data_IF_630709877878
#
_entry.id   IF_630709877878
#
_cell.length_a   1.000
_cell.length_b   1.000
_cell.length_c   1.000
_cell.angle_alpha   90.00
_cell.angle_beta   90.00
_cell.angle_gamma   90.00
#
_symmetry.space_group_name_H-M   'P 1'
#
loop_
_entity.id
_entity.type
_entity.pdbx_description
1 polymer ?
#
# COMPACT_ATOMS: atom_id res chain seq x y z
N UNK A 1 -42.88 -10.21 31.49
CA UNK A 1 -42.97 -8.95 30.23
C UNK A 1 -41.31 -8.57 30.42
N UNK A 2 -41.10 -9.02 28.83
CA UNK A 2 -39.75 -8.87 28.40
C UNK A 2 -39.32 -7.51 27.79
N UNK A 3 -38.40 -6.45 28.95
CA UNK A 3 -38.29 -5.00 28.25
C UNK A 3 -37.00 -5.59 27.06
N UNK A 4 -37.28 -4.80 26.27
CA UNK A 4 -36.61 -4.66 25.29
C UNK A 4 -35.60 -3.43 25.60
N UNK A 5 -34.26 -3.68 25.15
CA UNK A 5 -33.08 -2.71 26.07
C UNK A 5 -33.25 -1.44 24.61
N UNK A 6 -33.41 -0.47 25.59
CA UNK A 6 -33.55 0.56 24.42
C UNK A 6 -31.69 1.24 24.60
N UNK A 7 -31.22 1.46 23.69
CA UNK A 7 -29.61 1.98 23.90
C UNK A 7 -30.27 3.60 23.78
N UNK A 8 -29.03 3.63 25.10
CA UNK A 8 -29.09 5.32 25.11
C UNK A 8 -28.30 6.23 23.54
N UNK A 9 -29.64 7.12 23.56
CA UNK A 9 -29.17 8.01 22.24
C UNK A 9 -29.93 9.25 23.05
N UNK A 10 -29.03 10.92 22.14
CA UNK A 10 -29.08 11.48 22.70
C UNK A 10 -30.32 12.59 21.81
N UNK A 11 -31.00 13.43 21.90
CA UNK A 11 -31.66 14.48 21.38
C UNK A 11 -30.49 15.67 21.22
N UNK A 12 -30.37 16.17 19.68
CA UNK A 12 -29.74 17.02 19.52
C UNK A 12 -30.72 18.40 18.87
N UNK A 13 -32.01 18.67 18.72
CA UNK A 13 -32.77 19.30 18.45
C UNK A 13 -33.45 20.00 19.90
N UNK A 14 -33.53 21.21 19.68
CA UNK A 14 -33.84 22.02 21.15
C UNK A 14 -35.24 21.84 20.78
N UNK A 15 -35.78 22.32 20.09
CA UNK A 15 -37.14 22.20 19.84
C UNK A 15 -38.29 21.29 19.26
N UNK A 16 -39.27 20.69 19.84
CA UNK A 16 -40.16 19.55 19.71
C UNK A 16 -41.43 20.38 19.38
N UNK A 17 -41.49 20.25 18.06
CA UNK A 17 -42.87 20.72 17.09
C UNK A 17 -44.28 19.38 17.25
N UNK A 18 -43.67 18.56 16.69
CA UNK A 18 -44.51 17.22 16.82
C UNK A 18 -44.05 15.93 16.54
N UNK A 19 -44.79 15.08 16.23
CA UNK A 19 -44.65 13.40 16.04
C UNK A 19 -44.05 12.79 14.48
N UNK A 20 -44.67 13.54 13.87
CA UNK A 20 -44.33 13.60 12.54
C UNK A 20 -42.91 15.24 11.94
N UNK A 21 -42.89 15.67 12.71
CA UNK A 21 -41.33 16.43 12.29
C UNK A 21 -39.92 15.86 12.64
N UNK A 22 -39.39 15.69 11.76
CA UNK A 22 -38.29 15.35 11.87
C UNK A 22 -36.97 16.05 13.21
N UNK A 23 -36.67 15.14 13.76
CA UNK A 23 -35.87 15.52 15.01
C UNK A 23 -33.94 15.30 14.45
N UNK A 24 -33.56 15.72 14.80
CA UNK A 24 -31.63 15.69 15.06
C UNK A 24 -31.22 14.77 16.11
N UNK A 25 -30.41 13.13 16.28
CA UNK A 25 -30.43 12.16 17.46
C UNK A 25 -29.15 11.78 17.56
N UNK A 26 -28.71 11.75 18.24
CA UNK A 26 -27.33 10.77 18.51
C UNK A 26 -27.39 9.61 19.43
N UNK A 27 -27.07 8.08 18.76
CA UNK A 27 -26.79 7.50 19.19
C UNK A 27 -25.60 6.95 20.18
N UNK A 28 -25.87 6.17 21.38
CA UNK A 28 -24.42 5.63 22.05
C UNK A 28 -23.15 5.03 21.10
N UNK A 29 -23.34 4.85 19.80
CA UNK A 29 -21.57 4.73 18.74
C UNK A 29 -21.75 6.25 17.94
N UNK A 30 -22.04 7.16 18.86
CA UNK A 30 -21.92 8.52 18.00
C UNK A 30 -22.58 8.49 16.61
N UNK A 31 -23.19 8.01 15.96
CA UNK A 31 -23.83 8.24 14.88
C UNK A 31 -24.94 9.07 15.03
N UNK A 32 -25.00 10.31 14.33
CA UNK A 32 -26.13 11.40 14.06
C UNK A 32 -26.92 11.23 12.95
N UNK A 33 -28.28 11.46 13.38
CA UNK A 33 -29.50 11.37 11.69
C UNK A 33 -30.68 11.82 12.61
N UNK A 34 -31.39 12.67 11.42
CA UNK A 34 -32.60 12.80 11.31
C UNK A 34 -33.92 12.30 11.03
N UNK A 35 -34.87 11.90 12.08
CA UNK A 35 -36.12 11.07 11.79
C UNK A 35 -36.94 11.56 12.87
N UNK A 36 -38.19 11.36 12.42
CA UNK A 36 -39.49 11.55 12.80
C UNK A 36 -39.66 10.70 14.30
N UNK A 37 -40.17 11.06 15.19
CA UNK A 37 -40.87 10.32 17.14
C UNK A 37 -41.60 9.00 16.19
N UNK A 38 -42.46 9.03 15.50
CA UNK A 38 -43.33 8.42 14.88
C UNK A 38 -42.61 7.08 14.11
N UNK A 39 -41.81 7.11 13.43
CA UNK A 39 -40.84 6.06 13.15
C UNK A 39 -40.41 5.34 14.14
N UNK A 40 -39.43 5.81 14.91
CA UNK A 40 -39.02 5.46 16.40
C UNK A 40 -39.66 4.43 17.17
N UNK A 41 -41.11 5.47 17.55
CA UNK A 41 -42.32 4.95 18.56
C UNK A 41 -42.56 3.41 17.73
N UNK A 42 -42.93 3.36 16.28
CA UNK A 42 -44.16 2.45 15.65
C UNK A 42 -43.29 1.02 14.53
N UNK A 43 -41.89 1.75 14.43
CA UNK A 43 -41.59 1.23 13.54
C UNK A 43 -40.25 0.57 13.75
N UNK A 44 -39.49 0.84 15.78
CA UNK A 44 -38.51 0.65 15.91
C UNK A 44 -37.01 1.09 15.17
N UNK A 45 -37.19 1.43 14.03
CA UNK A 45 -36.16 2.69 13.59
C UNK A 45 -35.71 3.27 13.99
N UNK A 46 -34.32 3.10 15.28
CA UNK A 46 -33.74 3.90 16.26
C UNK A 46 -32.69 4.44 14.80
N UNK A 47 -31.46 3.61 14.80
CA UNK A 47 -30.62 4.70 13.66
C UNK A 47 -30.37 3.64 12.40
N UNK A 48 -31.05 4.14 10.89
CA UNK A 48 -30.29 3.44 10.03
C UNK A 48 -28.85 3.16 9.83
N UNK A 49 -27.89 4.03 10.79
CA UNK A 49 -26.40 3.55 10.97
C UNK A 49 -26.37 2.39 11.72
N UNK A 50 -27.10 2.00 12.66
CA UNK A 50 -27.13 1.11 13.75
C UNK A 50 -28.14 -0.63 13.33
N UNK A 51 -28.89 0.15 12.37
CA UNK A 51 -30.02 -1.44 12.10
C UNK A 51 -29.34 -1.55 10.66
N UNK A 52 -28.17 -1.49 10.01
CA UNK A 52 -27.83 -2.13 8.84
C UNK A 52 -28.00 -1.19 7.55
N UNK A 53 -28.46 0.15 7.49
CA UNK A 53 -28.87 0.34 6.39
C UNK A 53 -27.87 2.02 6.02
N UNK A 54 -26.71 2.06 7.05
CA UNK A 54 -25.78 3.42 6.51
C UNK A 54 -24.65 2.35 6.57
N UNK A 55 -23.23 2.66 5.43
CA UNK A 55 -22.65 1.51 5.51
C UNK A 55 -21.54 1.51 6.23
N UNK A 56 -21.33 1.15 7.61
CA UNK A 56 -20.61 1.23 8.49
C UNK A 56 -19.48 0.20 7.98
N UNK A 57 -19.42 -0.33 6.65
CA UNK A 57 -17.97 -0.43 6.55
C UNK A 57 -16.90 0.56 6.05
N UNK A 58 -17.75 1.62 5.38
CA UNK A 58 -16.83 2.79 5.15
C UNK A 58 -15.71 3.44 6.26
N UNK A 59 -16.83 3.55 7.51
CA UNK A 59 -16.35 4.13 8.83
C UNK A 59 -14.73 3.36 9.36
N UNK A 60 -15.76 1.96 9.10
CA UNK A 60 -14.79 0.51 9.66
C UNK A 60 -13.58 0.61 8.89
N UNK A 61 -13.59 0.62 7.42
CA UNK A 61 -12.64 0.66 6.30
C UNK A 61 -11.58 1.68 6.51
N UNK A 62 -11.99 2.69 7.12
CA UNK A 62 -11.04 4.32 7.04
C UNK A 62 -10.15 3.66 9.07
N UNK A 63 -11.20 3.17 10.13
CA UNK A 63 -10.45 3.15 11.06
C UNK A 63 -9.30 1.98 10.42
N UNK A 64 -9.85 1.00 10.03
CA UNK A 64 -9.04 -0.32 10.00
C UNK A 64 -7.25 0.46 9.21
N UNK A 65 -7.63 1.22 8.02
CA UNK A 65 -6.71 1.84 7.22
C UNK A 65 -6.02 2.81 8.29
N UNK A 66 -6.44 3.61 8.95
CA UNK A 66 -5.60 4.21 10.39
C UNK A 66 -4.96 3.39 11.15
N UNK A 67 -5.71 2.05 11.86
CA UNK A 67 -4.98 1.53 12.63
C UNK A 67 -3.33 0.39 11.95
N UNK A 68 -3.66 0.95 10.65
CA UNK A 68 -2.34 0.06 10.43
C UNK A 68 -1.29 1.42 9.72
N UNK A 69 -1.92 2.70 10.06
CA UNK A 69 -1.01 3.48 9.83
C UNK A 69 -1.37 3.98 8.33
N UNK A 70 -2.30 3.46 7.26
CA UNK A 70 -2.83 3.88 6.05
C UNK A 70 -4.15 5.01 5.71
N UNK A 71 -4.67 4.53 5.16
CA UNK A 71 -5.52 5.64 4.70
C UNK A 71 -6.29 4.75 3.75
N UNK A 72 -7.93 4.84 3.96
CA UNK A 72 -8.88 4.66 3.05
C UNK A 72 -9.07 5.69 1.77
N UNK A 73 -9.04 5.72 1.35
CA UNK A 73 -8.91 6.67 0.17
C UNK A 73 -10.24 6.53 -0.94
N UNK A 74 -11.39 5.47 -0.80
CA UNK A 74 -12.68 5.23 -1.16
C UNK A 74 -13.80 5.90 -0.89
N UNK A 75 -14.45 6.90 -1.40
CA UNK A 75 -15.58 7.40 -0.86
C UNK A 75 -17.03 6.76 -0.30
N UNK A 76 -16.63 5.78 -1.33
CA UNK A 76 -17.62 4.77 -1.36
C UNK A 76 -18.04 3.51 -0.85
N UNK A 77 -18.62 2.86 -0.16
CA UNK A 77 -18.71 1.15 -0.10
C UNK A 77 -20.16 0.93 -0.33
N UNK A 78 -19.84 -0.23 -1.34
CA UNK A 78 -20.94 -1.07 -1.68
C UNK A 78 -20.89 -2.42 -1.02
N UNK A 79 -20.11 -3.08 -0.84
CA UNK A 79 -20.27 -4.43 -0.26
C UNK A 79 -18.61 -4.89 0.30
N UNK A 80 -18.51 -6.03 0.67
CA UNK A 80 -17.19 -6.45 1.21
C UNK A 80 -16.20 -6.69 0.16
N UNK A 81 -16.79 -7.89 -1.10
CA UNK A 81 -15.73 -8.23 -1.93
C UNK A 81 -15.34 -6.96 -3.22
N UNK A 82 -16.56 -5.69 -3.06
CA UNK A 82 -16.01 -4.77 -4.31
C UNK A 82 -14.59 -4.18 -3.73
N UNK A 83 -13.45 -3.98 -4.89
CA UNK A 83 -12.44 -3.14 -4.53
C UNK A 83 -12.46 -2.42 -3.90
N UNK A 84 -11.89 -1.82 -2.92
CA UNK A 84 -11.70 -0.47 -2.20
C UNK A 84 -10.03 -0.28 -2.97
N UNK A 85 -10.34 1.56 -2.92
CA UNK A 85 -8.87 1.92 -2.55
C UNK A 85 -8.04 2.29 -1.56
N UNK A 86 -6.90 2.05 -1.27
CA UNK A 86 -6.18 2.14 0.18
C UNK A 86 -4.73 2.60 -0.41
N UNK A 87 -4.11 3.00 1.16
CA UNK A 87 -2.94 3.42 0.70
C UNK A 87 -2.14 3.09 2.22
N UNK A 88 -1.03 2.78 2.20
CA UNK A 88 -0.06 2.86 3.25
C UNK A 88 0.48 3.83 3.90
N UNK A 89 1.35 3.81 4.84
CA UNK A 89 2.19 4.83 5.69
C UNK A 89 3.46 5.19 4.80
N UNK A 90 4.15 4.48 3.52
CA UNK A 90 4.57 4.85 2.98
C UNK A 90 3.86 5.20 1.39
N UNK A 91 3.02 5.65 1.28
CA UNK A 91 2.29 6.26 -0.03
C UNK A 91 1.52 5.58 -0.41
N UNK A 92 2.35 4.27 -0.50
CA UNK A 92 1.66 3.13 -2.01
C UNK A 92 0.12 2.93 -1.99
N UNK A 93 -0.86 3.31 -3.21
CA UNK A 93 -1.71 3.21 -3.50
C UNK A 93 -1.92 2.09 -3.82
N UNK A 94 -3.23 0.89 -3.51
CA UNK A 94 -4.12 -0.33 -4.31
C UNK A 94 -5.58 -0.42 -3.90
N UNK A 95 -5.93 -1.49 -4.68
CA UNK A 95 -7.28 -1.85 -4.78
C UNK A 95 -6.66 -3.13 -4.23
N UNK A 96 -8.01 -3.27 -2.80
CA UNK A 96 -7.89 -4.52 -2.67
C UNK A 96 -9.89 -4.43 -1.57
N UNK A 97 -10.16 -5.72 -2.32
CA UNK A 97 -11.65 -6.02 -1.21
C UNK A 97 -11.83 -5.69 0.48
N UNK A 98 -12.42 -5.10 1.26
CA UNK A 98 -12.98 -5.02 2.81
C UNK A 98 -12.64 -6.07 3.11
N UNK A 99 -13.23 -7.03 2.59
CA UNK A 99 -13.05 -8.22 2.96
C UNK A 99 -11.18 -9.22 3.41
N UNK A 100 -10.85 -8.87 2.02
CA UNK A 100 -9.23 -9.12 2.62
C UNK A 100 -8.61 -8.47 3.38
N UNK A 101 -9.11 -6.99 3.40
CA UNK A 101 -8.62 -6.03 4.69
C UNK A 101 -8.77 -6.62 6.12
N UNK A 102 -9.98 -7.17 5.95
CA UNK A 102 -10.77 -7.35 7.14
C UNK A 102 -10.40 -8.90 8.46
N UNK A 103 -10.87 -9.64 7.10
CA UNK A 103 -10.85 -11.20 7.98
C UNK A 103 -9.25 -11.52 7.05
N UNK A 104 -8.73 -11.90 5.83
CA UNK A 104 -7.89 -12.12 5.50
C UNK A 104 -6.15 -11.57 6.25
N UNK A 105 -6.80 -10.44 6.79
CA UNK A 105 -5.18 -9.66 7.42
C UNK A 105 -4.47 -9.08 6.26
N UNK A 106 -4.75 -8.99 5.14
CA UNK A 106 -3.71 -8.60 4.33
C UNK A 106 -3.68 -7.21 3.99
N UNK A 107 -2.79 -6.36 3.31
CA UNK A 107 -2.51 -4.94 3.69
C UNK A 107 -1.58 -4.70 2.39
N UNK A 108 -0.85 -3.58 2.68
CA UNK A 108 -0.10 -3.24 1.44
C UNK A 108 0.72 -4.57 1.04
N UNK A 109 0.57 -4.63 -0.58
CA UNK A 109 1.37 -5.52 -1.45
C UNK A 109 3.20 -5.58 -1.81
N UNK A 110 3.16 -3.88 -1.67
CA UNK A 110 4.37 -3.14 -2.00
C UNK A 110 5.03 -3.80 -0.52
N UNK A 111 4.63 -3.86 0.45
CA UNK A 111 5.19 -3.84 1.76
C UNK A 111 5.54 -5.43 2.59
N UNK A 112 4.55 -6.24 1.91
CA UNK A 112 4.70 -7.71 1.80
C UNK A 112 5.71 -8.25 0.84
N UNK A 113 5.63 -8.20 -0.30
CA UNK A 113 6.42 -8.35 -1.22
C UNK A 113 7.98 -7.72 -0.66
N UNK A 114 8.34 -9.30 -1.44
CA UNK A 114 10.31 -8.84 -1.55
C UNK A 114 10.14 -8.14 -2.85
N UNK A 115 10.61 -6.45 -2.38
CA UNK A 115 10.48 -5.70 -2.98
C UNK A 115 10.59 -6.03 -4.76
N UNK A 116 12.03 -6.80 -4.54
CA UNK A 116 12.65 -7.11 -5.65
C UNK A 116 11.74 -8.15 -6.81
N UNK A 117 10.57 -9.54 -5.99
CA UNK A 117 10.11 -10.10 -6.74
C UNK A 117 8.80 -9.09 -7.66
N UNK A 118 8.43 -8.06 -7.00
CA UNK A 118 7.77 -6.97 -7.28
C UNK A 118 8.15 -6.30 -8.45
N UNK A 119 9.27 -5.65 -8.68
CA UNK A 119 9.90 -5.36 -9.91
C UNK A 119 10.04 -6.16 -10.66
N UNK A 120 10.53 -7.10 -10.32
CA UNK A 120 10.70 -8.52 -11.57
C UNK A 120 9.25 -8.80 -11.99
N UNK A 121 8.18 -8.86 -11.30
CA UNK A 121 6.46 -8.93 -12.03
C UNK A 121 6.28 -7.92 -13.13
N UNK A 122 6.66 -6.87 -12.42
CA UNK A 122 5.89 -5.08 -12.96
C UNK A 122 6.81 -5.63 -14.62
N UNK A 123 7.95 -5.82 -14.33
CA UNK A 123 9.14 -5.15 -15.54
C UNK A 123 8.65 -6.80 -16.44
N UNK A 124 8.50 -8.18 -15.81
CA UNK A 124 8.66 -9.25 -16.54
C UNK A 124 7.13 -8.52 -17.75
N UNK A 125 5.64 -7.72 -17.15
CA UNK A 125 4.46 -8.07 -17.78
C UNK A 125 4.89 -6.94 -19.21
N UNK A 126 6.12 -6.07 -18.99
CA UNK A 126 6.31 -4.90 -19.98
C UNK A 126 6.89 -5.52 -20.89
N UNK A 127 8.08 -6.36 -20.29
CA UNK A 127 9.18 -6.10 -21.79
C UNK A 127 9.47 -7.83 -21.46
N UNK A 128 8.54 -8.56 -20.54
CA UNK A 128 8.71 -10.29 -20.84
C UNK A 128 9.92 -10.73 -19.98
N UNK A 129 10.09 -11.84 -19.48
CA UNK A 129 11.14 -12.24 -18.38
C UNK A 129 12.63 -11.66 -18.67
N UNK A 130 13.42 -11.31 -17.74
CA UNK A 130 14.58 -10.82 -17.51
C UNK A 130 15.43 -11.80 -18.11
N UNK A 131 16.70 -12.00 -18.12
CA UNK A 131 17.44 -12.94 -18.58
C UNK A 131 18.39 -13.63 -17.57
N UNK A 132 18.52 -15.03 -17.27
CA UNK A 132 18.34 -15.63 -15.83
C UNK A 132 19.89 -15.58 -15.71
N UNK A 133 21.32 -15.32 -16.38
CA UNK A 133 22.23 -14.66 -16.07
C UNK A 133 21.99 -13.59 -14.82
N UNK A 134 21.88 -13.85 -13.92
CA UNK A 134 22.10 -12.55 -13.06
C UNK A 134 23.64 -11.74 -12.29
N UNK A 135 24.62 -12.67 -13.08
CA UNK A 135 26.31 -12.69 -12.89
C UNK A 135 27.28 -12.32 -14.04
N UNK A 136 26.69 -11.34 -15.10
CA UNK A 136 27.63 -11.06 -16.00
C UNK A 136 29.37 -11.24 -16.02
N UNK A 137 29.77 -11.58 -16.95
CA UNK A 137 31.05 -12.17 -16.86
C UNK A 137 32.18 -10.78 -16.58
N UNK A 138 31.36 -9.43 -16.79
CA UNK A 138 32.21 -7.91 -17.19
C UNK A 138 32.21 -7.60 -15.25
N UNK A 139 31.26 -8.64 -14.48
CA UNK A 139 31.13 -7.91 -13.11
C UNK A 139 32.03 -8.69 -12.30
N UNK A 140 33.14 -9.66 -12.96
CA UNK A 140 34.41 -10.56 -12.01
C UNK A 140 35.36 -9.30 -11.73
N UNK A 141 35.95 -9.32 -10.58
CA UNK A 141 37.10 -8.76 -10.37
C UNK A 141 37.73 -9.83 -9.21
N UNK A 142 39.02 -9.45 -9.24
CA UNK A 142 39.48 -10.31 -8.04
C UNK A 142 39.47 -10.38 -6.82
N UNK A 143 38.78 -8.99 -6.73
CA UNK A 143 38.16 -8.89 -5.17
C UNK A 143 36.92 -10.06 -5.24
N UNK A 144 35.86 -10.24 -6.38
CA UNK A 144 34.69 -10.76 -6.48
C UNK A 144 34.69 -11.63 -7.52
N UNK A 145 35.67 -12.77 -7.56
CA UNK A 145 35.99 -14.00 -8.60
C UNK A 145 34.79 -14.66 -9.15
N UNK A 146 33.98 -14.63 -8.60
CA UNK A 146 32.02 -14.99 -9.17
C UNK A 146 31.09 -13.80 -9.73
N UNK A 147 32.06 -12.52 -9.47
CA UNK A 147 31.07 -11.89 -10.45
C UNK A 147 30.34 -11.05 -8.86
N UNK A 148 30.23 -9.62 -9.22
CA UNK A 148 28.79 -9.05 -8.85
C UNK A 148 27.75 -9.01 -9.43
N UNK A 149 26.54 -9.47 -8.40
CA UNK A 149 24.90 -9.84 -8.85
C UNK A 149 24.43 -8.27 -9.19
N UNK A 150 23.43 -8.29 -10.24
CA UNK A 150 22.03 -7.73 -10.92
C UNK A 150 20.87 -7.93 -10.84
N UNK A 151 20.18 -7.56 -9.83
CA UNK A 151 19.41 -8.23 -9.68
C UNK A 151 18.18 -8.70 -10.73
N UNK A 152 18.03 -7.45 -11.68
CA UNK A 152 17.22 -8.01 -12.89
C UNK A 152 18.47 -7.17 -14.55
N UNK A 153 18.71 -7.95 -14.86
CA UNK A 153 18.94 -7.77 -16.65
C UNK A 153 18.53 -7.62 -17.33
N UNK A 154 18.90 -7.13 -18.53
CA UNK A 154 18.04 -6.93 -20.03
C UNK A 154 19.27 -6.68 -20.70
N UNK A 155 20.43 -7.36 -21.26
CA UNK A 155 21.44 -7.33 -22.30
C UNK A 155 21.31 -6.91 -23.35
N UNK A 156 19.45 -7.27 -23.52
CA UNK A 156 19.29 -6.50 -25.38
C UNK A 156 18.61 -5.43 -25.03
N UNK A 157 18.53 -4.50 -24.05
CA UNK A 157 17.90 -3.16 -24.14
C UNK A 157 19.08 -2.67 -23.32
N UNK A 158 20.12 -2.93 -22.90
CA UNK A 158 21.43 -2.31 -22.83
C UNK A 158 21.41 -1.29 -21.04
N UNK A 159 20.09 -2.29 -20.33
CA UNK A 159 20.18 -1.74 -18.86
C UNK A 159 19.86 -2.81 -18.11
N UNK A 160 20.09 -2.40 -16.65
CA UNK A 160 20.19 -3.38 -15.37
C UNK A 160 19.29 -2.39 -14.60
N UNK A 161 18.48 -3.27 -13.49
CA UNK A 161 17.62 -2.90 -12.11
C UNK A 161 18.55 -3.40 -11.10
N UNK A 162 18.83 -2.13 -10.15
CA UNK A 162 18.90 -2.65 -9.05
C UNK A 162 17.88 -2.15 -7.75
N UNK A 163 17.81 -3.26 -6.57
CA UNK A 163 16.82 -2.50 -5.83
C UNK A 163 17.33 -2.61 -4.56
N UNK A 164 17.12 -1.31 -4.41
CA UNK A 164 17.92 -0.62 -2.93
C UNK A 164 16.98 -0.35 -1.91
N UNK A 165 17.24 -1.58 -1.10
CA UNK A 165 16.65 -1.68 0.57
C UNK A 165 17.10 -0.40 1.40
N UNK A 166 16.46 -0.55 2.43
CA UNK A 166 16.71 0.69 3.31
C UNK A 166 18.14 0.61 4.17
N UNK A 167 19.09 -0.57 3.87
CA UNK A 167 20.18 -0.69 4.18
C UNK A 167 21.09 -0.16 3.35
N UNK A 168 20.94 0.58 2.11
CA UNK A 168 21.75 1.29 1.47
C UNK A 168 21.30 3.20 1.61
N UNK A 169 20.26 2.87 2.43
CA UNK A 169 20.19 4.12 3.18
C UNK A 169 21.07 4.35 4.76
N UNK A 170 20.89 3.88 5.32
CA UNK A 170 21.36 4.01 7.08
C UNK A 170 22.18 2.71 7.16
N UNK A 171 22.70 2.68 8.29
CA UNK A 171 23.39 2.24 9.33
C UNK A 171 22.36 1.50 9.73
N UNK A 172 21.84 0.52 9.26
CA UNK A 172 21.09 -0.54 9.92
C UNK A 172 21.94 -1.34 11.20
N UNK A 173 21.70 -1.57 12.36
CA UNK A 173 22.79 -2.80 13.15
C UNK A 173 22.39 -4.10 13.43
N UNK A 174 21.29 -4.55 12.58
CA UNK A 174 21.31 -5.51 11.97
C UNK A 174 21.98 -6.24 11.05
N UNK A 175 22.09 -5.23 9.82
CA UNK A 175 22.89 -5.48 8.73
C UNK A 175 24.62 -5.22 8.92
N UNK A 176 24.98 -4.00 9.25
CA UNK A 176 25.79 -3.19 9.61
C UNK A 176 26.53 -3.68 11.23
N UNK A 177 27.37 -4.28 11.18
CA UNK A 177 28.74 -4.59 12.38
C UNK A 177 29.09 -3.52 13.27
N UNK A 178 29.33 -2.08 11.67
CA UNK A 178 30.09 -0.92 12.20
C UNK A 178 30.09 -0.34 11.14
N UNK A 179 30.30 1.09 10.80
CA UNK A 179 30.66 1.96 9.97
C UNK A 179 31.40 1.40 8.95
N UNK A 180 32.23 0.66 8.90
CA UNK A 180 33.41 -0.15 8.10
C UNK A 180 32.88 -1.17 6.61
N UNK A 181 31.79 -1.28 7.30
CA UNK A 181 30.92 -2.47 6.41
C UNK A 181 29.83 -1.37 5.26
N UNK A 182 29.24 -0.56 5.79
CA UNK A 182 28.89 0.67 5.10
C UNK A 182 29.20 1.31 4.42
N UNK A 183 31.13 1.80 4.19
CA UNK A 183 31.81 2.03 3.40
C UNK A 183 32.02 0.85 2.59
N UNK A 184 32.12 -0.45 2.35
CA UNK A 184 32.51 -1.39 1.95
C UNK A 184 31.35 -1.62 0.99
N UNK A 185 30.15 -1.26 1.19
CA UNK A 185 28.57 -1.19 0.55
C UNK A 185 28.60 -0.28 -0.32
N UNK A 186 29.04 1.32 0.04
CA UNK A 186 29.24 2.58 -0.97
C UNK A 186 29.95 1.91 -1.99
N UNK A 187 31.03 1.18 -1.79
CA UNK A 187 32.45 1.25 -2.63
C UNK A 187 32.06 0.17 -3.50
N UNK A 188 30.93 -1.23 -3.33
CA UNK A 188 30.57 -2.03 -4.08
C UNK A 188 29.64 -1.51 -5.08
N UNK A 189 28.88 -0.20 -4.02
CA UNK A 189 27.34 -0.10 -5.09
C UNK A 189 28.25 0.96 -6.41
N UNK A 190 29.05 1.51 -5.89
CA UNK A 190 30.19 2.54 -6.87
C UNK A 190 30.79 1.81 -8.15
N UNK A 191 31.80 0.81 -7.39
CA UNK A 191 31.91 -0.18 -8.04
C UNK A 191 31.08 -1.23 -9.96
N UNK A 192 30.25 -1.50 -8.92
CA UNK A 192 29.10 -1.68 -9.76
C UNK A 192 28.93 -1.24 -11.19
N UNK A 193 28.26 0.43 -11.01
CA UNK A 193 27.98 1.49 -11.61
C UNK A 193 29.03 1.62 -12.46
N UNK A 194 30.13 1.63 -12.01
CA UNK A 194 31.65 2.07 -13.42
C UNK A 194 31.43 0.66 -14.25
N UNK A 195 31.55 -0.66 -13.57
CA UNK A 195 31.61 -1.34 -14.31
C UNK A 195 30.65 -1.89 -15.47
N UNK A 196 29.38 -1.73 -14.94
CA UNK A 196 28.07 -1.28 -16.23
C UNK A 196 28.31 -0.22 -17.02
N UNK A 197 28.91 1.00 -16.51
CA UNK A 197 28.86 2.10 -17.45
C UNK A 197 29.61 1.54 -18.91
N UNK A 198 31.32 0.86 -18.12
CA UNK A 198 32.09 0.60 -19.10
C UNK A 198 31.78 -0.52 -20.27
N UNK A 199 30.99 -1.27 -19.65
CA UNK A 199 29.96 -2.10 -20.51
C UNK A 199 28.49 -1.59 -21.56
N UNK A 200 28.70 -0.51 -21.35
CA UNK A 200 27.56 0.14 -22.47
C UNK A 200 26.07 -0.38 -21.22
N UNK A 201 26.17 -0.70 -20.22
CA UNK A 201 24.92 -0.73 -19.32
C UNK A 201 24.21 -0.06 -18.34
N UNK A 202 23.38 0.66 -18.46
CA UNK A 202 22.66 1.71 -17.91
C UNK A 202 22.16 0.91 -16.42
N UNK A 203 23.04 1.28 -15.55
CA UNK A 203 22.01 0.83 -14.41
C UNK A 203 20.95 1.72 -13.57
N UNK A 204 19.55 1.41 -13.15
CA UNK A 204 18.98 1.79 -12.88
C UNK A 204 18.20 1.44 -11.73
N UNK A 205 17.86 2.19 -10.57
CA UNK A 205 17.60 2.19 -8.92
C UNK A 205 16.46 2.03 -8.84
N UNK A 206 15.59 1.01 -7.93
CA UNK A 206 14.28 1.23 -7.43
C UNK A 206 14.28 1.01 -6.10
N UNK A 207 13.87 2.04 -5.12
CA UNK A 207 13.85 2.26 -3.70
C UNK A 207 12.85 1.50 -2.70
N UNK A 208 13.18 1.36 -2.28
CA UNK A 208 12.34 0.32 -1.42
C UNK A 208 10.36 0.56 -1.52
N UNK A 209 10.97 1.75 -1.23
CA UNK A 209 9.68 2.79 -0.79
C UNK A 209 8.62 3.04 -2.01
N UNK A 210 9.38 3.17 -3.19
CA UNK A 210 9.03 3.48 -4.43
C UNK A 210 8.06 2.86 -4.79
N UNK A 211 7.10 3.44 -5.74
CA UNK A 211 6.16 2.18 -6.50
C UNK A 211 6.40 1.45 -7.92
N UNK A 212 6.94 0.06 -7.79
CA UNK A 212 7.76 -0.47 -9.05
C UNK A 212 6.53 -0.21 -9.89
N UNK A 213 4.83 0.04 -9.94
CA UNK A 213 4.28 0.05 -11.11
C UNK A 213 4.43 1.70 -11.60
N UNK A 214 4.96 2.81 -11.36
CA UNK A 214 5.40 3.99 -11.11
C UNK A 214 6.98 4.32 -12.04
N UNK A 215 7.79 3.73 -10.69
CA UNK A 215 8.91 4.00 -11.15
C UNK A 215 9.31 2.69 -12.04
N UNK A 216 9.33 1.55 -12.44
CA UNK A 216 9.92 1.18 -13.78
C UNK A 216 9.05 1.97 -14.93
N UNK A 217 7.99 1.69 -15.11
CA UNK A 217 7.84 2.50 -16.41
C UNK A 217 8.50 3.95 -16.44
N UNK A 218 8.75 4.64 -15.56
CA UNK A 218 9.13 6.08 -16.11
C UNK A 218 10.42 5.50 -16.39
N UNK A 219 11.79 4.94 -15.25
CA UNK A 219 12.71 4.25 -16.21
C UNK A 219 12.91 3.42 -17.41
N UNK A 220 12.04 2.97 -18.19
CA UNK A 220 11.94 2.38 -19.27
C UNK A 220 11.19 3.36 -20.43
N UNK A 221 10.69 4.70 -19.88
CA UNK A 221 10.56 5.48 -20.98
C UNK A 221 11.62 6.79 -21.32
N UNK A 222 12.29 7.19 -20.08
CA UNK A 222 13.58 7.44 -19.97
C UNK A 222 14.85 6.85 -20.77
N UNK A 223 15.02 5.53 -21.24
CA UNK A 223 15.19 4.72 -22.03
C UNK A 223 14.66 4.44 -23.35
N UNK A 224 13.84 4.98 -23.55
CA UNK A 224 12.96 4.95 -24.72
C UNK A 224 12.47 3.50 -25.44
N UNK A 225 11.96 2.99 -24.43
CA UNK A 225 11.89 1.51 -24.54
C UNK A 225 10.14 1.48 -24.38
N UNK A 226 9.67 2.25 -24.42
CA UNK A 226 8.16 2.69 -24.16
C UNK A 226 7.81 3.75 -24.27
N UNK A 227 6.33 4.26 -24.99
CA UNK A 227 6.06 5.22 -24.86
C UNK A 227 5.31 6.14 -23.48
#
# INVERSE_FOLDING_TARGET
MRSLPVPPGKCLSTEYVNSTTPMLLRCGKGHEWSTTLYLIKNKGKWSSQCSGNFPCGLSEAKEIAHSKGGMCLSTEYTNLCVPMQWMCNKGHKWFASFNSIKHVKSWCPYCLNKHENLCRKVITNILGPPFSIRRPDFLKIPEHPRGLELDIYYPQYGFAIEVQGKQHEQHIKYFHKGPEEFEKQLMRDQLKKELCEKNLIVLRYVWYYEDPNIVIPNHLRELGLIE
#
